data_IF_138785155778
#
_entry.id   IF_138785155778
#
_cell.length_a   1.000
_cell.length_b   1.000
_cell.length_c   1.000
_cell.angle_alpha   90.00
_cell.angle_beta   90.00
_cell.angle_gamma   90.00
#
_symmetry.space_group_name_H-M   'P 1'
#
loop_
_entity.id
_entity.type
_entity.pdbx_description
1 polymer ?
#
# COMPACT_ATOMS: atom_id res chain seq x y z
N UNK A 1 3.76 -12.59 24.92
CA UNK A 1 1.96 -12.59 24.18
C UNK A 1 2.00 -11.08 24.68
N UNK A 2 2.29 -10.01 23.76
CA UNK A 2 1.68 -8.85 24.29
C UNK A 2 0.15 -8.86 23.94
N UNK A 3 -0.33 -7.87 24.17
CA UNK A 3 -1.79 -7.78 24.69
C UNK A 3 -2.30 -7.48 23.28
N UNK A 4 -3.36 -7.99 22.51
CA UNK A 4 -3.83 -7.11 21.62
C UNK A 4 -4.72 -5.93 21.94
N UNK A 5 -4.10 -4.73 21.24
CA UNK A 5 -5.29 -3.50 21.93
C UNK A 5 -6.42 -3.75 21.26
N UNK A 6 -7.44 -3.22 21.82
CA UNK A 6 -8.65 -3.55 21.42
C UNK A 6 -9.16 -3.00 20.18
N UNK A 7 -9.68 -2.85 19.25
CA UNK A 7 -10.11 -2.36 17.95
C UNK A 7 -11.02 -1.04 18.02
N UNK A 8 -11.34 -0.53 19.56
CA UNK A 8 -12.32 -0.37 19.66
C UNK A 8 -11.78 1.27 20.22
N UNK A 9 -9.97 0.99 21.16
CA UNK A 9 -9.13 1.86 21.91
C UNK A 9 -8.88 2.70 20.32
N UNK A 10 -8.80 1.94 19.19
CA UNK A 10 -7.99 2.94 18.45
C UNK A 10 -8.65 4.03 17.90
N UNK A 11 -10.36 3.61 17.50
CA UNK A 11 -11.28 4.04 16.79
C UNK A 11 -11.43 5.40 18.09
N UNK A 12 -11.65 5.17 19.43
CA UNK A 12 -11.94 5.85 20.24
C UNK A 12 -10.61 7.07 20.42
N UNK A 13 -9.54 7.31 20.06
CA UNK A 13 -8.70 8.13 20.30
C UNK A 13 -8.29 8.77 18.84
N UNK A 14 -8.68 8.37 17.99
CA UNK A 14 -8.94 8.87 16.75
C UNK A 14 -9.79 10.32 16.52
N UNK A 15 -11.02 9.93 17.57
CA UNK A 15 -12.19 10.67 17.41
C UNK A 15 -12.09 11.67 18.58
N UNK A 16 -11.40 11.82 19.99
CA UNK A 16 -10.85 12.45 21.06
C UNK A 16 -9.99 13.30 20.54
N UNK A 17 -8.81 13.78 19.31
CA UNK A 17 -8.58 14.76 18.89
C UNK A 17 -7.49 15.32 19.92
N UNK A 18 -6.97 14.31 20.87
CA UNK A 18 -5.90 14.71 21.67
C UNK A 18 -4.53 14.31 20.62
N UNK A 19 -3.65 14.98 20.28
CA UNK A 19 -2.94 14.79 19.42
C UNK A 19 -2.30 13.43 19.56
N UNK A 20 -2.44 12.46 19.21
CA UNK A 20 -1.71 11.31 18.70
C UNK A 20 -0.45 11.89 18.21
N UNK A 21 0.53 11.46 18.65
CA UNK A 21 1.94 11.23 18.41
C UNK A 21 1.73 10.29 17.95
N UNK A 22 2.28 10.66 16.25
CA UNK A 22 2.25 9.52 15.40
C UNK A 22 3.57 8.43 15.74
N UNK A 23 3.60 7.63 16.40
CA UNK A 23 5.03 6.51 16.54
C UNK A 23 5.15 6.37 15.22
N UNK A 24 5.94 6.44 14.46
CA UNK A 24 6.69 6.48 13.31
C UNK A 24 7.64 4.92 13.54
N UNK A 25 8.18 4.78 14.85
CA UNK A 25 9.44 3.69 14.94
C UNK A 25 8.37 2.10 15.43
N UNK A 26 7.34 2.35 15.94
CA UNK A 26 6.36 1.63 15.77
C UNK A 26 5.73 0.92 14.38
N UNK A 27 5.49 1.83 13.76
CA UNK A 27 5.08 1.43 12.04
C UNK A 27 6.52 0.62 11.62
N UNK A 28 7.54 1.86 12.14
CA UNK A 28 8.55 0.84 11.38
C UNK A 28 9.00 -0.65 12.10
N UNK A 29 8.48 -0.58 12.97
CA UNK A 29 8.65 -2.19 13.52
C UNK A 29 7.60 -3.13 12.93
N UNK A 30 6.52 -2.78 13.03
CA UNK A 30 5.35 -3.58 12.35
C UNK A 30 5.77 -4.09 11.10
N UNK A 31 6.19 -3.11 10.26
CA UNK A 31 6.54 -3.09 8.31
C UNK A 31 7.56 -4.21 8.41
N UNK A 32 8.40 -3.95 9.67
CA UNK A 32 10.48 -4.70 9.52
C UNK A 32 9.74 -6.63 9.63
N UNK A 33 9.00 -6.75 10.99
CA UNK A 33 8.49 -7.79 11.25
C UNK A 33 7.08 -8.61 10.02
N UNK A 34 6.62 -7.87 9.47
CA UNK A 34 6.15 -8.06 8.26
C UNK A 34 6.88 -8.56 6.85
N UNK A 35 7.57 -7.71 6.49
CA UNK A 35 9.06 -7.75 5.48
C UNK A 35 9.40 -9.51 5.68
N UNK A 36 9.55 -9.82 6.64
CA UNK A 36 10.30 -11.35 7.42
C UNK A 36 9.46 -12.51 7.01
N UNK A 37 8.06 -12.15 7.19
CA UNK A 37 7.16 -13.22 7.01
C UNK A 37 6.40 -12.94 5.15
N UNK A 38 7.15 -13.25 4.37
CA UNK A 38 6.23 -13.82 3.01
C UNK A 38 5.46 -14.47 2.97
N UNK A 39 4.16 -14.87 2.72
CA UNK A 39 3.15 -16.00 2.28
C UNK A 39 4.08 -16.23 0.62
N UNK A 40 3.45 -18.00 1.15
CA UNK A 40 3.67 -18.55 0.01
C UNK A 40 2.35 -19.17 -0.26
N UNK A 41 1.39 -18.65 -1.57
CA UNK A 41 1.00 -18.67 -1.91
C UNK A 41 0.56 -20.00 -2.39
N UNK A 42 -0.07 -21.10 -1.82
CA UNK A 42 -0.56 -22.80 -2.96
C UNK A 42 -1.71 -22.31 -4.12
N UNK A 43 -2.15 -21.97 -4.78
CA UNK A 43 -2.69 -22.08 -5.70
C UNK A 43 -3.62 -23.77 -5.97
N UNK A 44 -2.51 -24.57 -5.70
CA UNK A 44 -3.14 -25.80 -6.61
C UNK A 44 -4.00 -26.41 -5.75
N UNK A 45 -5.48 -25.91 -4.84
CA UNK A 45 -6.41 -25.73 -4.58
C UNK A 45 -7.85 -25.30 -5.26
N UNK A 46 -7.28 -24.25 -6.22
CA UNK A 46 -8.19 -23.25 -6.71
C UNK A 46 -9.07 -23.83 -7.61
N UNK A 47 -10.09 -23.57 -7.39
CA UNK A 47 -11.25 -23.66 -8.42
C UNK A 47 -11.50 -22.97 -9.34
N UNK A 48 -11.55 -23.30 -10.61
CA UNK A 48 -11.26 -22.34 -11.98
C UNK A 48 -12.43 -21.76 -11.98
N UNK A 49 -12.16 -20.22 -11.90
CA UNK A 49 -13.22 -19.45 -12.59
C UNK A 49 -14.21 -20.13 -13.30
N UNK A 50 -15.68 -19.46 -13.46
CA UNK A 50 -16.41 -19.41 -14.80
C UNK A 50 -16.04 -18.21 -15.50
N UNK A 51 -16.57 -18.32 -16.65
CA UNK A 51 -16.39 -16.83 -17.69
C UNK A 51 -16.67 -16.04 -17.08
N UNK A 52 -17.93 -16.14 -16.43
CA UNK A 52 -18.70 -14.43 -15.82
C UNK A 52 -18.13 -14.33 -14.44
N UNK A 53 -18.00 -15.15 -13.50
CA UNK A 53 -16.38 -14.90 -12.32
C UNK A 53 -15.70 -14.00 -12.49
N UNK A 54 -14.61 -14.37 -13.80
CA UNK A 54 -13.66 -13.85 -14.19
C UNK A 54 -14.00 -12.44 -14.93
N UNK A 55 -14.82 -12.17 -15.69
CA UNK A 55 -15.83 -11.23 -16.24
C UNK A 55 -15.69 -9.88 -15.43
N UNK A 56 -16.23 -10.37 -13.83
CA UNK A 56 -16.25 -9.66 -12.74
C UNK A 56 -15.32 -9.08 -11.57
N UNK A 57 -14.30 -9.86 -11.68
CA UNK A 57 -13.23 -10.05 -10.33
C UNK A 57 -12.16 -9.73 -10.85
N UNK A 58 -11.50 -9.87 -12.56
CA UNK A 58 -10.45 -9.72 -12.92
C UNK A 58 -10.13 -8.04 -13.10
N UNK A 59 -11.14 -7.20 -13.73
CA UNK A 59 -11.11 -5.81 -13.56
C UNK A 59 -11.00 -5.08 -12.24
N UNK A 60 -11.24 -5.47 -11.52
CA UNK A 60 -11.23 -4.83 -9.79
C UNK A 60 -9.34 -5.21 -9.35
N UNK A 61 -9.08 -6.64 -9.52
CA UNK A 61 -7.33 -7.09 -9.40
C UNK A 61 -6.55 -6.80 -10.24
N UNK A 62 -7.07 -6.54 -11.54
CA UNK A 62 -6.02 -5.90 -12.49
C UNK A 62 -5.76 -4.01 -11.76
N UNK A 63 -6.82 -3.63 -11.80
CA UNK A 63 -6.60 -2.12 -11.25
C UNK A 63 -6.00 -2.26 -9.77
N UNK A 64 -6.26 -3.14 -9.02
CA UNK A 64 -5.58 -3.31 -7.19
C UNK A 64 -4.30 -3.48 -7.66
N UNK A 65 -3.84 -4.24 -8.56
CA UNK A 65 -2.28 -4.73 -8.62
C UNK A 65 -1.79 -3.66 -9.48
N UNK A 66 -2.56 -2.74 -10.13
CA UNK A 66 -1.60 -2.07 -10.97
C UNK A 66 -1.15 -0.64 -9.87
N UNK A 67 -2.60 -0.25 -8.99
CA UNK A 67 -2.36 0.38 -7.72
C UNK A 67 -1.31 0.34 -6.53
N UNK A 68 -1.04 -0.66 -6.30
CA UNK A 68 -0.47 -1.19 -5.43
C UNK A 68 1.04 -1.14 -5.57
N UNK A 69 1.47 -1.45 -7.28
CA UNK A 69 2.80 -1.04 -7.67
C UNK A 69 3.31 0.54 -7.79
N UNK A 70 3.83 0.95 -6.66
CA UNK A 70 4.25 1.98 -6.21
C UNK A 70 5.62 2.31 -6.78
N UNK A 71 6.19 3.24 -7.86
CA UNK A 71 7.62 3.41 -8.09
C UNK A 71 7.90 4.06 -7.09
N UNK A 72 7.36 4.86 -5.99
CA UNK A 72 7.87 4.98 -4.30
C UNK A 72 8.41 6.49 -4.63
N UNK A 73 9.56 6.29 -5.94
CA UNK A 73 10.24 7.87 -6.10
C UNK A 73 9.44 8.94 -5.38
N UNK A 74 8.41 9.74 -5.90
CA UNK A 74 7.94 10.83 -5.56
C UNK A 74 7.37 11.05 -4.34
N UNK A 75 6.87 9.79 -3.53
CA UNK A 75 6.23 9.63 -1.94
C UNK A 75 7.41 9.88 -1.17
N UNK A 76 8.52 8.83 -1.59
CA UNK A 76 9.65 9.04 -0.83
C UNK A 76 10.27 10.71 -0.76
N UNK A 77 10.20 11.40 -1.87
CA UNK A 77 11.17 12.80 -1.96
C UNK A 77 9.67 13.78 -1.56
N UNK A 78 8.45 13.30 -0.98
CA UNK A 78 7.83 14.18 -0.56
C UNK A 78 7.69 13.91 0.91
N UNK A 79 8.00 12.72 1.31
CA UNK A 79 8.18 12.25 2.93
C UNK A 79 9.64 12.89 3.50
N UNK A 80 10.79 12.65 2.59
CA UNK A 80 11.85 13.29 3.15
C UNK A 80 11.75 14.75 3.56
N UNK A 81 11.25 15.21 2.71
CA UNK A 81 11.59 17.25 2.80
C UNK A 81 10.10 17.21 3.86
N UNK A 82 9.25 16.47 3.76
CA UNK A 82 8.19 16.72 5.25
C UNK A 82 9.32 16.32 6.08
N UNK A 83 10.03 14.99 6.60
CA UNK A 83 10.40 14.51 7.88
C UNK A 83 11.58 15.41 8.30
N UNK A 84 12.41 16.17 7.17
CA UNK A 84 12.87 17.58 7.70
C UNK A 84 12.45 18.70 8.15
N UNK A 85 11.12 19.19 7.44
CA UNK A 85 10.34 20.32 7.55
C UNK A 85 9.85 20.38 9.54
N UNK A 86 9.66 18.74 9.91
CA UNK A 86 9.13 18.10 10.86
C UNK A 86 10.07 17.98 11.64
N UNK A 87 11.43 17.67 11.75
CA UNK A 87 12.44 17.50 12.25
C UNK A 87 12.35 15.78 12.85
N UNK A 88 11.56 14.98 11.69
CA UNK A 88 10.58 13.02 12.19
C UNK A 88 11.68 12.21 10.94
N UNK A 89 12.98 12.34 11.41
CA UNK A 89 13.53 11.53 10.42
C UNK A 89 13.10 9.92 10.06
N UNK A 90 12.65 9.26 11.22
CA UNK A 90 11.28 8.01 11.46
C UNK A 90 10.46 8.03 10.30
N UNK A 91 10.12 9.17 10.01
CA UNK A 91 8.70 9.06 9.05
C UNK A 91 9.08 8.83 7.23
N UNK A 92 10.47 9.46 6.77
CA UNK A 92 11.07 8.59 5.72
C UNK A 92 11.07 7.07 5.59
N UNK A 93 11.74 6.47 6.73
CA UNK A 93 11.79 5.28 7.38
C UNK A 93 10.78 4.72 6.94
N UNK A 94 9.43 4.78 8.21
CA UNK A 94 8.61 4.39 7.69
C UNK A 94 7.27 4.08 6.43
N UNK A 95 7.89 5.22 5.40
CA UNK A 95 7.62 5.47 4.42
C UNK A 95 7.98 4.18 3.13
N UNK A 96 9.80 4.29 3.28
CA UNK A 96 10.25 2.92 2.49
C UNK A 96 10.11 2.07 2.53
N UNK A 97 9.86 1.72 3.63
CA UNK A 97 8.89 -0.08 4.84
C UNK A 97 7.51 0.18 3.87
N UNK A 98 6.74 0.90 3.79
CA UNK A 98 5.12 1.10 3.31
C UNK A 98 5.13 0.48 1.86
N UNK A 99 6.53 1.71 1.07
CA UNK A 99 6.34 1.23 -0.38
C UNK A 99 7.13 -0.53 -0.44
N UNK A 100 7.70 -0.72 0.42
CA UNK A 100 7.97 -2.05 0.14
C UNK A 100 7.01 -2.88 0.13
N UNK A 101 6.23 -2.43 1.28
CA UNK A 101 4.80 -3.55 1.76
C UNK A 101 3.98 -3.84 0.70
N UNK A 102 3.33 -2.19 -0.32
CA UNK A 102 2.77 -2.45 -1.47
C UNK A 102 3.12 -2.89 -2.62
N UNK A 103 4.17 -3.14 -3.23
CA UNK A 103 5.45 -3.93 -4.12
C UNK A 103 4.98 -4.78 -4.02
N UNK A 104 4.84 -5.58 -2.24
CA UNK A 104 4.62 -7.20 -2.14
C UNK A 104 3.38 -7.71 -2.15
N UNK A 105 2.64 -6.62 -2.17
CA UNK A 105 1.01 -6.77 -2.57
C UNK A 105 0.79 -6.97 -3.84
N UNK A 106 1.49 -5.96 -4.37
CA UNK A 106 1.29 -5.69 -6.46
C UNK A 106 1.70 -7.22 -6.68
N UNK A 107 2.84 -7.76 -5.87
CA UNK A 107 3.71 -9.54 -6.54
C UNK A 107 2.88 -10.42 -6.00
N UNK A 108 2.02 -10.17 -4.83
CA UNK A 108 0.90 -11.17 -4.89
C UNK A 108 -0.22 -11.20 -5.88
N UNK A 109 -0.67 -10.13 -5.91
CA UNK A 109 -1.66 -9.98 -6.75
C UNK A 109 -1.32 -10.79 -7.94
N UNK A 110 0.15 -10.02 -8.85
CA UNK A 110 0.47 -10.64 -10.00
C UNK A 110 0.47 -11.96 -10.28
N UNK A 111 1.09 -12.95 -9.03
CA UNK A 111 1.05 -14.20 -8.90
C UNK A 111 -0.24 -15.03 -9.47
N UNK A 112 -1.43 -14.16 -8.59
CA UNK A 112 -2.65 -14.30 -8.86
C UNK A 112 -3.38 -14.32 -9.88
N UNK A 113 -3.08 -13.47 -10.84
CA UNK A 113 -3.14 -13.07 -12.59
C UNK A 113 -2.52 -13.98 -13.16
N UNK A 114 -1.22 -14.31 -12.94
CA UNK A 114 -0.41 -15.06 -13.50
C UNK A 114 -1.17 -16.45 -13.27
N UNK A 115 -1.53 -17.17 -12.34
CA UNK A 115 -2.24 -18.45 -12.13
C UNK A 115 -3.22 -18.60 -13.25
N UNK A 116 -4.36 -17.27 -12.72
CA UNK A 116 -5.38 -17.24 -13.63
C UNK A 116 -4.97 -16.69 -15.15
N UNK A 117 -3.99 -17.02 -15.94
CA UNK A 117 -3.84 -16.10 -17.08
C UNK A 117 -4.69 -14.93 -17.43
N UNK A 118 -4.54 -14.03 -16.56
CA UNK A 118 -4.35 -12.60 -16.89
C UNK A 118 -3.69 -11.60 -16.74
N UNK A 119 -3.62 -11.09 -18.36
CA UNK A 119 -2.51 -10.06 -18.33
C UNK A 119 -2.36 -9.31 -17.09
N UNK A 120 -1.13 -8.28 -16.80
CA UNK A 120 -1.29 -7.28 -16.04
C UNK A 120 -1.79 -6.22 -16.79
N UNK A 121 -2.19 -4.74 -16.34
CA UNK A 121 -2.48 -4.00 -17.25
C UNK A 121 -1.58 -2.84 -17.08
N UNK A 122 -1.32 -2.18 -18.71
CA UNK A 122 -0.08 -1.44 -18.37
C UNK A 122 -1.03 0.12 -18.57
N UNK A 123 0.20 1.01 -17.96
CA UNK A 123 -0.12 2.49 -17.59
C UNK A 123 -0.61 2.93 -19.03
N UNK A 124 -2.27 3.39 -18.76
CA UNK A 124 -2.24 4.49 -19.66
C UNK A 124 -1.96 6.05 -19.28
N UNK A 125 -2.24 6.94 -20.94
CA UNK A 125 -1.71 8.22 -20.82
C UNK A 125 -2.46 9.08 -19.83
N UNK A 126 -3.83 8.24 -19.19
CA UNK A 126 -4.50 8.86 -17.94
C UNK A 126 -4.12 8.49 -16.47
N UNK A 127 -3.33 7.40 -16.83
CA UNK A 127 -2.90 6.91 -14.93
C UNK A 127 -1.44 8.07 -15.05
N UNK A 128 -0.39 8.60 -16.66
CA UNK A 128 -0.08 9.66 -16.31
C UNK A 128 0.11 10.63 -15.85
N UNK A 129 -1.04 11.16 -16.63
CA UNK A 129 -1.45 12.64 -16.30
C UNK A 129 -2.10 12.47 -14.57
N UNK A 130 -2.85 11.51 -14.03
CA UNK A 130 -3.40 11.61 -12.57
C UNK A 130 -2.19 12.00 -11.35
N UNK A 131 -0.62 10.66 -12.33
CA UNK A 131 0.19 10.39 -11.29
C UNK A 131 0.85 12.51 -11.18
N UNK A 132 1.00 13.13 -12.81
CA UNK A 132 1.57 14.09 -12.84
C UNK A 132 0.59 15.21 -11.77
N UNK A 133 -0.59 15.38 -11.45
CA UNK A 133 -1.56 16.10 -11.01
C UNK A 133 -1.16 15.73 -9.32
N UNK A 134 -0.83 14.38 -9.17
CA UNK A 134 -0.43 14.28 -7.37
C UNK A 134 0.67 14.90 -7.26
N UNK A 135 1.60 14.59 -7.73
CA UNK A 135 3.07 15.62 -7.49
C UNK A 135 2.94 17.14 -7.56
N UNK A 136 2.16 17.91 -8.02
CA UNK A 136 2.18 19.26 -8.22
C UNK A 136 1.20 19.78 -6.67
N UNK A 137 0.39 18.86 -6.12
CA UNK A 137 0.21 19.17 -4.35
C UNK A 137 0.93 18.84 -3.04
N UNK A 138 2.02 18.38 -3.45
CA UNK A 138 2.97 17.59 -2.65
C UNK A 138 2.03 16.56 -1.23
N UNK A 139 2.90 16.34 0.02
CA UNK A 139 2.62 14.74 0.39
C UNK A 139 1.04 14.61 0.35
N UNK A 140 0.58 15.41 1.01
CA UNK A 140 -1.18 15.50 1.19
C UNK A 140 -2.31 14.58 0.09
N UNK A 141 -1.41 15.42 -0.95
CA UNK A 141 -2.40 14.77 -2.55
C UNK A 141 -1.73 12.64 -2.59
N UNK A 142 -0.78 12.88 -2.02
CA UNK A 142 -0.33 11.21 -2.05
C UNK A 142 -0.66 10.63 -1.14
N UNK A 143 -0.88 11.12 0.03
CA UNK A 143 -1.56 10.35 1.25
C UNK A 143 -3.11 10.21 0.75
N UNK A 144 -3.58 11.34 0.65
CA UNK A 144 -5.28 11.51 0.33
C UNK A 144 -5.74 10.35 -0.80
N UNK A 145 -4.57 9.85 -1.74
CA UNK A 145 -4.82 9.11 -2.88
C UNK A 145 -4.75 7.32 -2.53
N UNK A 146 -3.43 7.44 -1.46
CA UNK A 146 -3.48 6.35 -0.74
C UNK A 146 -4.75 5.22 0.04
N UNK A 147 -5.58 6.35 0.28
CA UNK A 147 -6.77 5.77 1.13
C UNK A 147 -8.36 5.35 0.17
#
# INVERSE_FOLDING_TARGET
>A
MAPAVAESEIVYNILNSEFVKYDYDRWIRYFRHNSGQRLRIDFSGETELSSEQRKRIFPSITAFQKGERSEGGYFLSAAERFAEEKKEPSYTEAVRYFIKEENTHSAYLAQYMKWHRVPEKKYSVLDSIFRRLRQVNGIRSEVTVLV
#
